data_IF_516565304695
#
_entry.id   IF_516565304695
#
_cell.length_a   1.000
_cell.length_b   1.000
_cell.length_c   1.000
_cell.angle_alpha   90.00
_cell.angle_beta   90.00
_cell.angle_gamma   90.00
#
_symmetry.space_group_name_H-M   'P 1'
#
loop_
_entity.id
_entity.type
_entity.pdbx_description
1 polymer ?
#
# COMPACT_ATOMS: atom_id res chain seq x y z
N UNK A 1 -10.17 -2.68 1.96
CA UNK A 1 -9.27 -3.20 0.98
C UNK A 1 -8.87 -5.06 0.96
N UNK A 2 -9.32 -5.77 -0.28
CA UNK A 2 -9.21 -6.94 0.05
C UNK A 2 -7.27 -7.78 0.47
N UNK A 3 -7.71 -8.82 0.58
CA UNK A 3 -6.51 -9.28 1.10
C UNK A 3 -5.45 -9.32 -0.24
N UNK A 4 -5.71 -9.47 -1.49
CA UNK A 4 -4.56 -9.17 -2.23
C UNK A 4 -4.41 -8.46 -3.01
N UNK A 5 -5.17 -7.38 -2.62
CA UNK A 5 -4.60 -5.65 -2.76
C UNK A 5 -3.46 -5.36 -1.60
N UNK A 6 -3.80 -5.61 -0.50
CA UNK A 6 -3.27 -5.60 1.20
C UNK A 6 -1.61 -5.97 0.64
N UNK A 7 -1.84 -7.49 -0.13
CA UNK A 7 -0.22 -8.13 -0.32
C UNK A 7 0.19 -7.55 -1.35
N UNK A 8 -0.43 -7.21 -2.15
CA UNK A 8 0.15 -5.97 -3.60
C UNK A 8 1.12 -5.59 -2.76
N UNK A 9 -0.05 -4.15 -1.81
CA UNK A 9 0.90 -3.36 -1.62
C UNK A 9 1.84 -3.45 -0.67
N UNK A 10 1.84 -4.38 0.20
CA UNK A 10 2.90 -4.92 0.86
C UNK A 10 3.76 -5.66 0.43
N UNK A 11 3.83 -6.41 -0.91
CA UNK A 11 4.86 -6.57 -2.07
C UNK A 11 5.90 -5.49 -2.56
N UNK A 12 5.05 -4.70 -2.64
CA UNK A 12 5.42 -3.59 -3.60
C UNK A 12 6.34 -2.43 -2.38
N UNK A 13 5.81 -2.18 -1.32
CA UNK A 13 6.65 -1.35 -0.10
C UNK A 13 7.73 -1.98 0.60
N UNK A 14 7.28 -3.80 0.66
CA UNK A 14 8.50 -4.22 1.65
C UNK A 14 9.92 -3.76 1.41
N UNK A 15 10.02 -4.03 0.04
CA UNK A 15 11.54 -3.18 -0.58
C UNK A 15 12.14 -1.99 -0.10
N UNK A 16 11.18 -1.39 -0.47
CA UNK A 16 11.62 0.06 -0.23
C UNK A 16 11.91 0.27 1.23
N UNK A 17 10.62 -0.49 1.93
CA UNK A 17 10.80 -0.11 3.73
C UNK A 17 12.12 -0.70 3.83
N UNK A 18 12.67 -2.03 3.83
CA UNK A 18 13.96 -2.58 3.75
C UNK A 18 14.99 -1.77 3.54
N UNK A 19 14.84 -1.68 2.61
CA UNK A 19 16.33 -0.60 2.01
C UNK A 19 16.55 0.62 2.83
N UNK A 20 15.40 1.64 3.49
CA UNK A 20 15.24 3.01 3.98
C UNK A 20 15.58 2.19 5.61
N UNK A 21 15.67 1.29 5.77
CA UNK A 21 15.59 1.00 7.28
C UNK A 21 17.20 1.13 8.00
N UNK A 22 17.56 1.90 8.82
CA UNK A 22 18.46 2.36 9.09
C UNK A 22 19.42 1.44 10.15
N UNK A 23 19.04 -0.22 10.26
CA UNK A 23 19.47 -1.06 10.89
C UNK A 23 19.50 -2.44 10.06
N UNK A 24 19.87 -2.29 8.74
CA UNK A 24 19.74 -3.71 7.82
C UNK A 24 19.69 -5.29 8.67
N UNK A 25 20.67 -5.58 9.86
CA UNK A 25 21.16 -6.45 10.03
C UNK A 25 19.82 -6.89 11.33
N UNK A 26 18.62 -6.03 11.55
CA UNK A 26 17.70 -6.44 12.26
C UNK A 26 16.90 -7.31 11.33
N UNK A 27 16.54 -7.36 10.12
CA UNK A 27 15.89 -8.20 9.06
C UNK A 27 16.49 -9.75 9.25
N UNK A 28 17.86 -9.87 10.11
CA UNK A 28 18.28 -11.60 10.14
C UNK A 28 17.42 -12.15 11.44
N UNK A 29 16.77 -11.80 11.90
CA UNK A 29 16.19 -12.11 13.38
C UNK A 29 14.66 -12.49 12.64
N UNK A 30 14.48 -11.78 11.42
CA UNK A 30 12.99 -11.18 11.46
C UNK A 30 12.22 -11.58 9.48
N UNK A 31 11.34 -12.75 9.70
CA UNK A 31 10.27 -12.85 8.43
C UNK A 31 9.01 -12.04 8.15
N UNK A 32 8.86 -11.91 6.91
CA UNK A 32 8.00 -11.29 6.52
C UNK A 32 6.45 -12.46 6.54
N UNK A 33 5.26 -12.12 7.45
CA UNK A 33 4.07 -13.02 6.88
C UNK A 33 3.32 -11.92 6.07
N UNK A 34 3.41 -12.76 5.11
CA UNK A 34 2.61 -12.03 3.98
C UNK A 34 0.97 -11.91 4.32
N UNK A 35 0.44 -12.59 5.35
CA UNK A 35 -1.07 -13.26 5.46
C UNK A 35 -1.37 -11.97 6.05
N UNK A 36 -0.31 -12.07 7.46
CA UNK A 36 -0.57 -10.71 8.93
C UNK A 36 -0.25 -9.44 8.13
N UNK A 37 0.69 -9.40 7.30
CA UNK A 37 1.41 -8.31 7.01
C UNK A 37 2.06 -7.57 7.73
N UNK A 38 3.07 -7.90 8.52
CA UNK A 38 4.28 -7.81 9.64
C UNK A 38 4.69 -8.78 9.29
N UNK A 39 6.41 -8.37 10.48
CA UNK A 39 7.46 -9.44 10.44
C UNK A 39 6.92 -10.24 11.75
N UNK A 40 7.50 -11.39 11.83
CA UNK A 40 7.28 -12.29 12.99
C UNK A 40 9.13 -12.70 13.10
N UNK A 41 9.14 -12.71 14.17
CA UNK A 41 10.75 -13.58 14.61
C UNK A 41 10.48 -14.89 13.73
N UNK A 42 12.01 -14.90 13.30
CA UNK A 42 12.09 -16.42 12.85
C UNK A 42 12.14 -17.70 13.55
N UNK A 43 11.93 -18.96 12.77
CA UNK A 43 11.42 -19.97 13.84
C UNK A 43 13.55 -20.37 13.74
N UNK A 44 13.68 -21.07 15.27
CA UNK A 44 15.41 -21.66 15.77
C UNK A 44 16.10 -20.81 16.03
N UNK A 45 15.47 -19.42 16.38
CA UNK A 45 16.42 -18.34 16.95
C UNK A 45 17.12 -18.91 18.22
N UNK A 46 18.49 -18.76 18.37
CA UNK A 46 19.21 -19.77 19.61
C UNK A 46 18.55 -18.56 20.79
N UNK A 47 18.30 -19.46 21.75
CA UNK A 47 17.54 -18.79 23.06
C UNK A 47 18.69 -17.51 23.70
N UNK A 48 19.67 -17.78 23.49
CA UNK A 48 20.71 -16.49 24.15
C UNK A 48 20.56 -15.63 22.96
N UNK A 49 20.13 -15.05 21.97
CA UNK A 49 19.13 -13.73 21.22
C UNK A 49 17.68 -13.63 21.02
N UNK A 50 16.83 -14.26 22.13
CA UNK A 50 15.46 -13.88 22.15
C UNK A 50 14.99 -12.96 22.75
N UNK A 51 16.27 -12.28 23.78
CA UNK A 51 15.24 -10.74 24.50
C UNK A 51 16.07 -9.95 23.19
N UNK A 52 16.96 -9.77 21.89
CA UNK A 52 17.21 -9.25 20.89
C UNK A 52 16.17 -9.21 20.07
N UNK A 53 16.10 -10.55 19.49
CA UNK A 53 14.95 -10.89 18.03
C UNK A 53 13.11 -10.30 18.40
N UNK A 54 13.05 -9.83 20.74
CA UNK A 54 12.13 -9.66 20.83
C UNK A 54 11.96 -8.23 20.32
N UNK A 55 13.05 -7.95 21.02
CA UNK A 55 12.93 -6.00 20.41
C UNK A 55 13.31 -5.39 19.58
N UNK A 56 13.93 -6.45 18.50
CA UNK A 56 14.03 -5.90 16.99
C UNK A 56 13.03 -6.34 16.57
N UNK A 57 11.56 -6.90 16.79
CA UNK A 57 10.46 -7.86 16.52
C UNK A 57 9.40 -6.34 16.40
N UNK A 58 9.76 -5.44 17.56
CA UNK A 58 8.93 -4.46 18.09
C UNK A 58 8.87 -3.43 17.68
N UNK A 59 10.47 -3.17 17.23
CA UNK A 59 11.10 -1.58 16.79
C UNK A 59 10.80 -1.87 15.11
N UNK A 60 10.91 -3.49 14.56
CA UNK A 60 11.04 -3.03 13.06
C UNK A 60 9.16 -2.97 12.92
N UNK A 61 8.32 -3.37 13.62
CA UNK A 61 6.97 -3.37 13.11
C UNK A 61 6.35 -2.19 13.45
N UNK A 62 7.22 -1.32 14.53
CA UNK A 62 6.66 0.08 14.63
C UNK A 62 7.04 1.03 13.67
N UNK A 63 8.43 0.58 13.26
CA UNK A 63 8.83 1.33 11.60
C UNK A 63 7.79 1.16 10.71
N UNK A 64 7.47 -0.20 10.52
CA UNK A 64 6.64 -0.42 9.75
C UNK A 64 5.33 0.01 9.55
N UNK A 65 4.79 -0.22 10.64
CA UNK A 65 3.34 0.41 10.38
C UNK A 65 3.41 1.83 10.60
N UNK A 66 4.37 2.66 10.71
CA UNK A 66 4.69 4.06 11.13
C UNK A 66 4.86 4.46 8.82
N UNK A 67 5.40 3.65 8.63
CA UNK A 67 5.37 3.50 6.84
C UNK A 67 4.86 3.41 6.20
N UNK A 68 3.87 2.23 6.91
CA UNK A 68 2.84 2.15 5.72
C UNK A 68 1.97 3.23 6.01
N UNK A 69 1.55 4.25 7.14
CA UNK A 69 0.73 5.16 7.67
C UNK A 69 1.21 6.63 6.60
N UNK A 70 2.81 6.61 6.66
CA UNK A 70 2.99 8.18 5.90
C UNK A 70 2.86 7.28 3.89
N UNK A 71 3.02 6.26 3.43
CA UNK A 71 2.67 6.50 1.85
C UNK A 71 1.18 6.47 2.20
N UNK A 72 0.49 5.69 3.00
CA UNK A 72 -0.83 6.32 2.50
C UNK A 72 -1.62 7.71 2.58
N UNK A 73 -1.01 8.63 3.58
CA UNK A 73 -0.88 9.61 3.58
C UNK A 73 -0.67 10.48 2.68
N UNK A 74 0.43 10.43 2.41
CA UNK A 74 0.85 10.80 0.84
C UNK A 74 0.26 10.43 -0.07
N UNK A 75 -0.27 9.28 -0.85
CA UNK A 75 -1.51 9.62 -1.60
C UNK A 75 -2.19 9.76 -1.23
N UNK A 76 -3.22 10.30 -0.07
CA UNK A 76 -4.04 10.59 -0.03
C UNK A 76 -3.77 12.39 0.17
N UNK A 77 -3.10 12.50 0.34
CA UNK A 77 -2.42 14.11 -0.14
C UNK A 77 -1.75 14.63 -1.48
N UNK A 78 -1.60 13.86 -1.91
CA UNK A 78 -1.21 14.06 -3.28
C UNK A 78 -1.84 14.51 -4.42
N UNK A 79 -3.18 14.50 -4.07
CA UNK A 79 -4.50 15.03 -5.02
C UNK A 79 -4.86 16.55 -4.21
N UNK A 80 -4.77 17.23 -5.02
CA UNK A 80 -5.11 19.01 -3.90
C UNK A 80 -6.71 18.61 -4.07
N UNK A 81 -6.98 19.34 -3.77
CA UNK A 81 -9.00 19.35 -3.43
C UNK A 81 -9.23 20.42 -4.40
N UNK A 82 -10.46 19.37 -5.20
CA UNK A 82 -10.81 20.23 -6.62
C UNK A 82 -10.17 19.39 -7.78
N UNK A 83 -9.38 18.67 -7.34
CA UNK A 83 -8.73 18.07 -8.66
C UNK A 83 -8.90 16.52 -8.34
N UNK A 84 -9.03 15.36 -9.49
CA UNK A 84 -8.94 13.96 -9.81
C UNK A 84 -7.60 13.67 -10.61
N UNK A 85 -7.47 12.47 -10.07
CA UNK A 85 -6.13 11.61 -11.08
C UNK A 85 -7.06 10.77 -11.99
N UNK A 86 -6.47 11.31 -13.11
CA UNK A 86 -7.18 10.20 -14.39
C UNK A 86 -5.88 9.26 -15.21
N UNK A 87 -6.37 8.06 -15.20
CA UNK A 87 -5.42 6.93 -16.12
C UNK A 87 -4.90 7.95 -16.96
N UNK A 88 -3.49 7.88 -17.57
CA UNK A 88 -2.86 8.42 -18.60
C UNK A 88 -3.58 7.70 -20.07
N UNK A 89 -4.47 6.87 -20.09
CA UNK A 89 -4.58 5.88 -21.03
C UNK A 89 -6.13 5.31 -20.58
N UNK A 90 -7.62 6.24 -21.49
CA UNK A 90 -8.57 5.31 -20.92
C UNK A 90 -9.25 4.22 -20.42
N UNK A 91 -9.45 3.75 -19.58
CA UNK A 91 -9.89 2.45 -19.51
C UNK A 91 -11.25 1.89 -20.08
N UNK A 92 -11.52 0.92 -20.32
CA UNK A 92 -12.46 0.11 -20.93
C UNK A 92 -14.26 0.93 -20.43
N UNK A 93 -14.15 0.64 -19.01
CA UNK A 93 -15.27 1.52 -18.46
C UNK A 93 -15.39 2.40 -18.79
N UNK A 94 -14.51 3.56 -18.82
CA UNK A 94 -14.61 5.00 -19.45
C UNK A 94 -15.43 5.24 -20.19
N UNK A 95 -14.19 4.31 -21.65
CA UNK A 95 -14.79 4.47 -23.10
C UNK A 95 -16.28 4.42 -23.21
N UNK A 96 -16.75 2.97 -22.75
CA UNK A 96 -18.44 2.32 -22.87
C UNK A 96 -18.75 3.29 -22.19
N UNK A 97 -18.54 3.95 -21.19
CA UNK A 97 -19.72 5.36 -20.50
C UNK A 97 -19.80 6.14 -21.54
N UNK A 98 -18.83 6.77 -22.83
CA UNK A 98 -18.56 7.64 -23.40
C UNK A 98 -19.48 7.38 -24.44
N UNK A 99 -19.35 5.96 -24.94
CA UNK A 99 -20.24 5.88 -25.96
C UNK A 99 -21.54 5.53 -25.96
N UNK A 100 -22.13 4.85 -24.93
CA UNK A 100 -23.80 4.75 -24.21
C UNK A 100 -24.12 6.46 -24.31
N UNK A 101 -23.73 7.29 -23.91
CA UNK A 101 -23.72 8.49 -23.76
C UNK A 101 -23.95 9.55 -24.80
N UNK A 102 -23.54 9.29 -25.94
CA UNK A 102 -23.36 10.07 -26.96
C UNK A 102 -22.26 11.38 -26.83
N UNK A 103 -21.40 10.62 -26.79
CA UNK A 103 -19.96 11.96 -26.25
C UNK A 103 -19.96 12.78 -25.69
N UNK A 104 -20.82 12.95 -24.58
CA UNK A 104 -21.05 14.17 -23.18
C UNK A 104 -19.61 13.75 -22.49
N UNK A 105 -19.25 14.83 -22.66
CA UNK A 105 -17.98 15.66 -22.20
C UNK A 105 -17.85 14.97 -20.46
N UNK A 106 -19.38 15.91 -19.97
CA UNK A 106 -19.47 15.71 -18.71
C UNK A 106 -20.06 14.06 -17.97
N UNK A 107 -20.50 13.31 -18.83
CA UNK A 107 -20.66 11.79 -18.91
C UNK A 107 -19.01 11.16 -18.36
N UNK A 108 -18.30 11.22 -19.41
CA UNK A 108 -17.03 11.27 -19.43
C UNK A 108 -16.37 11.63 -18.18
N UNK A 109 -16.65 13.15 -17.67
CA UNK A 109 -16.16 13.36 -16.65
C UNK A 109 -16.51 12.44 -15.19
N UNK A 110 -17.61 12.56 -14.90
CA UNK A 110 -18.58 11.69 -14.16
C UNK A 110 -17.72 10.33 -13.70
N UNK A 111 -17.56 9.65 -15.14
CA UNK A 111 -17.14 8.38 -14.97
C UNK A 111 -16.01 7.69 -14.52
N UNK A 112 -14.71 8.88 -15.49
CA UNK A 112 -13.46 9.33 -14.30
C UNK A 112 -13.54 9.69 -13.03
N UNK A 113 -14.60 10.55 -12.17
CA UNK A 113 -14.22 10.88 -11.45
C UNK A 113 -14.89 9.47 -10.30
N UNK A 114 -16.14 8.40 -10.71
CA UNK A 114 -16.48 7.54 -10.01
C UNK A 114 -15.70 6.24 -10.22
N UNK A 115 -14.73 5.92 -11.20
CA UNK A 115 -13.95 4.78 -11.40
C UNK A 115 -12.33 5.19 -10.15
N UNK A 116 -12.16 6.65 -9.90
CA UNK A 116 -11.27 6.88 -8.69
C UNK A 116 -11.71 6.84 -7.62
N UNK A 117 -12.96 7.08 -6.82
CA UNK A 117 -13.51 7.11 -5.80
C UNK A 117 -13.60 5.85 -5.51
N UNK A 118 -14.08 4.76 -6.24
CA UNK A 118 -14.27 3.42 -6.06
C UNK A 118 -12.60 2.73 -5.92
N UNK A 119 -11.58 3.41 -6.49
CA UNK A 119 -10.20 2.65 -5.27
C UNK A 119 -10.19 3.19 -4.58
N UNK A 120 -10.70 4.07 -3.57
CA UNK A 120 -10.26 5.12 -2.39
C UNK A 120 -11.58 5.01 -1.20
N UNK A 121 -12.67 4.03 -1.82
CA UNK A 121 -13.31 3.58 -0.56
C UNK A 121 -13.02 2.29 0.23
N UNK A 122 -11.60 2.24 0.26
CA UNK A 122 -11.40 0.92 0.71
C UNK A 122 -10.21 1.35 1.97
N UNK A 123 -10.12 2.27 2.49
CA UNK A 123 -9.76 2.46 3.43
C UNK A 123 -10.55 3.06 5.37
#
# INVERSE_FOLDING_TARGET
>A
MDIKEKQSFWAEQLPNFEAKYWLPDHFSFLTFDMDQGNYVVKDGIEPIYEDDANDVFHRVNTGWAMWKKAINFVKAQAVPEGFVLVPKKPTEKMLKAIYDNRNSTASAYRAMIEAQEQSHDGF
#
